data_IF_835445857027
#
_entry.id   IF_835445857027
#
_cell.length_a   1.000
_cell.length_b   1.000
_cell.length_c   1.000
_cell.angle_alpha   90.00
_cell.angle_beta   90.00
_cell.angle_gamma   90.00
#
_symmetry.space_group_name_H-M   'P 1'
#
loop_
_entity.id
_entity.type
_entity.pdbx_description
1 polymer ?
#
# COMPACT_ATOMS: atom_id res chain seq x y z
N UNK A 1 11.11 -19.87 -41.11
CA UNK A 1 9.69 -19.27 -40.65
C UNK A 1 9.58 -17.49 -40.71
N UNK A 2 8.50 -17.56 -41.34
CA UNK A 2 8.30 -15.47 -40.70
C UNK A 2 8.42 -15.66 -39.57
N UNK A 3 8.32 -14.44 -38.88
CA UNK A 3 8.57 -14.09 -37.74
C UNK A 3 7.11 -13.27 -37.18
N UNK A 4 6.66 -13.14 -37.97
CA UNK A 4 5.11 -12.56 -38.07
C UNK A 4 4.29 -13.82 -37.65
N UNK A 5 4.64 -15.20 -38.04
CA UNK A 5 3.80 -16.42 -38.06
C UNK A 5 4.22 -16.85 -37.22
N UNK A 6 5.48 -16.83 -36.56
CA UNK A 6 5.83 -17.30 -35.07
C UNK A 6 5.31 -16.46 -34.03
N UNK A 7 5.24 -15.35 -34.24
CA UNK A 7 4.63 -14.48 -33.13
C UNK A 7 2.92 -14.57 -32.92
N UNK A 8 2.59 -15.07 -34.24
CA UNK A 8 0.93 -15.38 -34.19
C UNK A 8 0.61 -16.89 -33.27
N UNK A 9 1.34 -17.71 -33.80
CA UNK A 9 1.56 -18.89 -33.18
C UNK A 9 2.07 -19.05 -31.55
N UNK A 10 2.97 -17.85 -31.09
CA UNK A 10 3.36 -17.78 -29.76
C UNK A 10 2.23 -17.30 -28.82
N UNK A 11 1.36 -16.25 -29.40
CA UNK A 11 0.21 -15.75 -29.32
C UNK A 11 -1.12 -16.64 -29.23
N UNK A 12 -0.99 -17.41 -29.76
CA UNK A 12 -2.42 -18.02 -29.90
C UNK A 12 -2.02 -19.65 -28.55
N UNK A 13 -0.36 -19.79 -28.30
CA UNK A 13 -0.35 -20.54 -27.84
C UNK A 13 -0.33 -20.40 -26.24
N UNK A 14 0.14 -18.92 -26.05
CA UNK A 14 0.59 -18.51 -24.58
C UNK A 14 -1.92 -17.79 -24.86
N UNK A 15 -2.49 -18.13 -24.79
CA UNK A 15 -3.82 -17.52 -25.10
C UNK A 15 -4.58 -18.74 -24.73
N UNK A 16 -4.34 -20.36 -25.29
CA UNK A 16 -4.83 -21.48 -24.75
C UNK A 16 -3.97 -21.66 -23.59
N UNK A 17 -3.08 -21.67 -23.09
CA UNK A 17 -2.70 -22.04 -21.98
C UNK A 17 -3.30 -20.96 -20.58
N UNK A 18 -3.84 -19.65 -21.02
CA UNK A 18 -4.12 -18.64 -20.16
C UNK A 18 -5.24 -19.41 -19.81
N UNK A 19 -6.57 -19.55 -20.72
CA UNK A 19 -7.62 -20.25 -20.61
C UNK A 19 -7.37 -21.78 -20.50
N UNK A 20 -6.47 -22.24 -20.42
CA UNK A 20 -6.31 -23.75 -19.53
C UNK A 20 -6.34 -23.56 -17.99
N UNK A 21 -5.64 -22.44 -17.46
CA UNK A 21 -4.97 -21.76 -16.20
C UNK A 21 -6.37 -21.41 -15.53
N UNK A 22 -7.28 -20.58 -16.31
CA UNK A 22 -8.34 -20.05 -15.64
C UNK A 22 -9.62 -20.84 -15.50
N UNK A 23 -9.60 -22.29 -16.51
CA UNK A 23 -10.27 -23.22 -16.38
C UNK A 23 -10.20 -23.87 -15.09
N UNK A 24 -9.28 -24.14 -15.04
CA UNK A 24 -8.34 -24.63 -13.43
C UNK A 24 -8.72 -24.07 -12.02
N UNK A 25 -8.96 -22.80 -12.46
CA UNK A 25 -8.95 -21.77 -11.11
C UNK A 25 -8.01 -21.58 -10.73
N UNK A 26 -6.24 -21.81 -11.40
CA UNK A 26 -5.33 -21.61 -11.00
C UNK A 26 -4.72 -20.13 -11.09
N UNK A 27 -5.80 -19.26 -12.26
CA UNK A 27 -6.04 -18.09 -11.91
C UNK A 27 -6.84 -17.32 -11.80
N UNK A 28 -6.83 -16.13 -11.91
CA UNK A 28 -7.98 -15.05 -12.29
C UNK A 28 -7.89 -14.05 -12.90
N UNK A 29 -9.07 -13.45 -13.32
CA UNK A 29 -9.24 -11.93 -14.23
C UNK A 29 -9.79 -11.10 -13.84
N UNK A 30 -9.61 -10.08 -13.48
CA UNK A 30 -10.32 -8.95 -13.02
C UNK A 30 -9.64 -7.55 -13.97
N UNK A 31 -11.06 -6.90 -14.09
CA UNK A 31 -10.52 -5.47 -14.77
C UNK A 31 -9.81 -4.57 -13.78
N UNK A 32 -8.80 -3.95 -14.17
CA UNK A 32 -8.19 -2.90 -13.66
C UNK A 32 -7.88 -1.58 -14.28
N UNK A 33 -8.08 -0.73 -14.07
CA UNK A 33 -7.94 0.64 -14.82
C UNK A 33 -8.13 0.41 -15.93
N UNK A 34 -8.93 0.08 -16.36
CA UNK A 34 -9.92 -0.54 -18.27
C UNK A 34 -9.05 -1.73 -18.80
N UNK A 35 -8.10 -1.86 -18.38
CA UNK A 35 -7.18 -3.83 -18.61
C UNK A 35 -7.71 -4.76 -17.75
N UNK A 36 -7.44 -5.96 -18.55
CA UNK A 36 -8.03 -7.20 -17.75
C UNK A 36 -6.80 -7.70 -17.23
N UNK A 37 -6.25 -7.53 -15.87
CA UNK A 37 -4.91 -7.85 -15.23
C UNK A 37 -5.16 -9.44 -14.38
N UNK A 38 -4.33 -10.71 -14.80
CA UNK A 38 -4.40 -11.64 -14.48
C UNK A 38 -3.59 -12.13 -13.49
N UNK A 39 -4.34 -12.66 -12.40
CA UNK A 39 -3.73 -12.73 -11.09
C UNK A 39 -3.37 -14.20 -10.63
N UNK A 40 -2.79 -15.05 -10.46
CA UNK A 40 -2.54 -16.19 -9.72
C UNK A 40 -3.65 -16.08 -8.32
N UNK A 41 -4.93 -16.80 -8.04
CA UNK A 41 -5.40 -17.28 -7.46
C UNK A 41 -5.80 -16.84 -5.85
N UNK A 42 -4.85 -17.38 -5.28
CA UNK A 42 -4.03 -17.50 -3.75
C UNK A 42 -3.79 -15.73 -3.44
N UNK A 43 -3.39 -15.06 -4.37
CA UNK A 43 -2.57 -13.65 -4.38
C UNK A 43 -3.82 -12.53 -4.77
N UNK A 44 -4.55 -13.03 -5.40
CA UNK A 44 -6.18 -11.97 -5.63
C UNK A 44 -6.46 -12.70 -4.39
N UNK A 45 -6.62 -13.05 -4.11
CA UNK A 45 -7.76 -13.58 -2.32
C UNK A 45 -6.58 -12.84 -1.49
N UNK A 46 -5.63 -12.53 -1.29
CA UNK A 46 -4.86 -12.22 -0.30
C UNK A 46 -4.87 -10.77 -0.55
N UNK A 47 -4.89 -10.25 -1.63
CA UNK A 47 -4.47 -8.39 -1.94
C UNK A 47 -6.26 -8.03 -1.65
N UNK A 48 -7.53 -8.75 -1.98
CA UNK A 48 -8.37 -8.56 -1.67
C UNK A 48 -8.79 -8.49 -0.13
N UNK A 49 -8.59 -9.44 0.20
CA UNK A 49 -8.10 -9.28 2.32
C UNK A 49 -7.69 -8.08 2.63
N UNK A 50 -6.55 -8.00 2.23
CA UNK A 50 -5.40 -6.98 3.05
C UNK A 50 -6.44 -5.39 2.57
N UNK A 51 -6.77 -5.21 1.18
CA UNK A 51 -7.54 -4.17 1.12
C UNK A 51 -8.85 -3.99 1.89
N UNK A 52 -9.66 -4.86 2.03
CA UNK A 52 -10.57 -4.80 2.93
C UNK A 52 -10.31 -5.14 4.62
N UNK A 53 -9.35 -5.21 4.61
CA UNK A 53 -8.60 -4.90 5.81
C UNK A 53 -8.30 -3.46 6.55
N UNK A 54 -7.58 -3.17 5.28
CA UNK A 54 -7.44 -1.52 5.48
C UNK A 54 -8.52 -0.52 5.50
N UNK A 55 -9.44 -0.78 4.64
CA UNK A 55 -10.35 -0.83 4.50
C UNK A 55 -11.75 -0.18 5.89
N UNK A 56 -11.92 -1.32 6.56
CA UNK A 56 -12.29 -1.60 7.85
C UNK A 56 -11.17 -0.44 8.94
N UNK A 57 -10.28 -0.79 8.92
CA UNK A 57 -9.14 0.14 9.71
C UNK A 57 -9.27 1.39 9.21
N UNK A 58 -8.88 1.61 8.33
CA UNK A 58 -9.78 3.57 7.83
C UNK A 58 -11.27 4.03 7.98
N UNK A 59 -12.29 3.13 8.02
CA UNK A 59 -13.41 3.54 8.49
C UNK A 59 -13.97 3.70 10.28
N UNK A 60 -12.51 3.28 10.98
CA UNK A 60 -12.72 3.57 12.36
C UNK A 60 -12.60 5.21 12.86
N UNK A 61 -13.61 5.65 13.63
CA UNK A 61 -13.40 7.02 14.26
C UNK A 61 -12.14 6.86 15.17
N UNK A 62 -10.96 7.86 14.98
CA UNK A 62 -10.50 8.08 16.14
C UNK A 62 -10.66 9.31 16.66
N UNK A 63 -10.64 9.37 18.38
CA UNK A 63 -10.80 10.57 18.90
C UNK A 63 -9.25 11.27 19.38
N UNK A 64 -9.29 12.48 18.68
CA UNK A 64 -7.63 12.96 18.46
C UNK A 64 -7.26 12.93 20.24
N UNK A 65 -5.88 12.92 20.68
CA UNK A 65 -5.45 13.23 21.83
C UNK A 65 -5.64 14.50 22.57
N UNK A 66 -6.63 15.22 23.66
CA UNK A 66 -6.15 16.01 24.05
C UNK A 66 -4.77 17.13 24.29
N UNK A 67 -3.94 18.10 23.88
CA UNK A 67 -2.72 18.24 24.31
C UNK A 67 -1.92 17.72 23.10
N UNK A 68 -2.59 17.67 21.79
CA UNK A 68 -1.60 16.52 20.94
C UNK A 68 -0.23 17.32 20.71
N UNK A 69 -0.64 18.82 20.41
CA UNK A 69 0.22 19.93 20.06
C UNK A 69 1.66 19.91 21.25
N UNK A 70 1.26 19.95 22.32
CA UNK A 70 1.91 20.12 23.70
C UNK A 70 3.04 18.85 23.84
N UNK A 71 2.29 17.53 23.36
CA UNK A 71 2.97 16.16 23.67
C UNK A 71 3.89 16.54 22.72
N UNK A 72 3.75 17.08 21.34
CA UNK A 72 4.48 16.73 20.22
C UNK A 72 5.47 17.70 20.26
N UNK A 73 5.59 18.91 21.32
CA UNK A 73 7.16 20.05 21.33
C UNK A 73 7.35 19.15 22.62
N UNK A 74 7.09 18.68 23.51
CA UNK A 74 7.95 17.68 24.53
C UNK A 74 8.58 16.78 24.19
N UNK A 75 8.03 16.02 22.61
CA UNK A 75 8.76 15.27 22.79
C UNK A 75 9.96 15.61 21.40
N UNK A 76 10.09 16.65 21.13
CA UNK A 76 10.86 17.47 20.42
C UNK A 76 12.04 17.84 21.19
N UNK A 77 11.76 18.61 22.63
CA UNK A 77 12.24 18.78 23.52
C UNK A 77 13.00 17.74 24.12
N UNK A 78 12.30 16.43 24.34
CA UNK A 78 13.37 15.62 25.02
C UNK A 78 14.31 14.39 24.08
N UNK A 79 13.87 14.71 23.00
CA UNK A 79 15.12 14.15 21.80
C UNK A 79 15.62 15.08 21.26
N UNK A 80 15.74 16.06 21.51
CA UNK A 80 16.73 17.41 21.30
C UNK A 80 16.55 18.15 19.76
N UNK A 81 15.60 17.12 19.26
CA UNK A 81 15.50 17.42 17.47
C UNK A 81 14.01 18.75 17.44
N UNK A 82 14.35 18.95 15.96
CA UNK A 82 12.81 20.13 15.51
C UNK A 82 12.51 19.07 14.16
N UNK A 83 11.03 18.64 14.07
CA UNK A 83 10.38 18.24 13.01
C UNK A 83 10.27 18.96 12.17
N UNK A 84 10.60 18.67 10.86
CA UNK A 84 10.49 19.38 9.82
C UNK A 84 8.39 19.52 9.43
N UNK A 85 7.77 20.11 8.99
CA UNK A 85 6.63 20.84 8.45
C UNK A 85 6.05 18.83 8.40
N UNK A 86 6.06 18.25 7.28
CA UNK A 86 6.26 17.47 6.79
C UNK A 86 5.92 16.37 7.71
N UNK A 87 7.45 15.88 8.97
CA UNK A 87 7.54 15.15 9.69
C UNK A 87 6.59 15.31 10.69
N UNK A 88 6.62 16.67 10.91
CA UNK A 88 4.86 17.10 11.92
C UNK A 88 3.95 16.30 12.32
N UNK A 89 3.76 16.24 10.76
CA UNK A 89 2.12 16.49 10.06
C UNK A 89 2.02 14.94 10.37
N UNK A 90 3.40 14.18 10.08
CA UNK A 90 3.31 12.64 9.98
C UNK A 90 2.95 12.34 11.14
N UNK A 91 3.73 12.53 12.31
CA UNK A 91 3.64 12.80 13.84
C UNK A 91 2.26 12.67 14.04
N UNK A 92 1.58 13.82 13.71
CA UNK A 92 0.25 14.18 13.97
C UNK A 92 -1.11 13.58 13.46
N UNK A 93 -0.71 13.02 11.82
CA UNK A 93 -1.60 11.68 11.40
C UNK A 93 -1.43 10.74 11.96
N UNK A 94 -0.37 9.73 12.37
CA UNK A 94 -0.27 8.51 13.56
C UNK A 94 -1.53 8.93 14.75
N UNK A 95 -1.34 9.70 15.38
CA UNK A 95 -2.08 10.39 16.25
C UNK A 95 -3.62 10.58 15.99
N UNK A 96 -4.31 10.89 14.97
CA UNK A 96 -5.53 10.81 14.56
C UNK A 96 -5.76 9.43 13.53
N UNK A 97 -5.02 8.84 13.22
CA UNK A 97 -5.52 7.93 12.22
C UNK A 97 -5.44 6.55 12.23
N UNK A 98 -6.52 5.68 12.19
CA UNK A 98 -6.40 4.41 12.45
C UNK A 98 -5.48 3.86 11.30
N UNK A 99 -5.26 3.93 10.35
CA UNK A 99 -4.18 3.64 9.24
C UNK A 99 -3.43 5.24 8.18
N UNK A 100 -2.07 4.85 8.40
CA UNK A 100 -1.32 5.87 7.75
C UNK A 100 -0.33 5.84 6.76
N UNK A 101 -0.25 5.80 5.38
CA UNK A 101 0.89 5.41 4.68
C UNK A 101 2.21 6.83 4.96
N UNK A 102 3.10 6.12 5.31
CA UNK A 102 4.28 7.23 5.60
C UNK A 102 5.44 6.73 4.65
N UNK A 103 5.30 7.66 3.11
CA UNK A 103 6.21 7.37 2.21
C UNK A 103 7.38 8.33 1.96
N UNK A 104 8.37 8.06 1.34
CA UNK A 104 9.50 9.15 1.40
C UNK A 104 10.65 8.52 0.54
N UNK A 105 11.55 8.95 0.02
CA UNK A 105 13.09 8.46 -0.60
C UNK A 105 13.45 8.50 0.73
N UNK A 106 15.40 7.65 0.48
CA UNK A 106 16.58 7.79 1.16
C UNK A 106 16.76 9.10 1.61
N UNK A 107 16.92 9.47 2.84
CA UNK A 107 17.69 10.38 3.53
C UNK A 107 16.42 11.40 4.06
N UNK A 108 14.96 11.47 3.80
CA UNK A 108 13.89 12.44 4.01
C UNK A 108 13.33 12.01 5.27
N UNK A 109 14.14 11.67 6.52
CA UNK A 109 13.87 11.80 7.69
C UNK A 109 12.45 10.81 8.15
N UNK A 110 12.17 9.71 7.62
CA UNK A 110 11.44 9.31 8.23
C UNK A 110 11.37 8.10 9.13
N UNK A 111 12.76 7.84 9.43
CA UNK A 111 12.92 6.63 11.05
C UNK A 111 12.92 8.27 12.03
N UNK A 112 12.72 9.20 11.50
CA UNK A 112 12.70 10.51 12.44
C UNK A 112 11.46 10.57 13.32
N UNK A 113 10.54 10.84 11.88
CA UNK A 113 9.30 10.87 11.51
C UNK A 113 8.49 9.50 12.93
N UNK A 114 8.74 8.64 12.50
CA UNK A 114 8.28 6.86 13.47
C UNK A 114 8.97 7.34 15.07
N UNK A 115 10.28 7.62 15.59
CA UNK A 115 11.01 7.77 16.62
C UNK A 115 9.52 8.53 17.02
N UNK A 116 9.06 9.56 16.72
CA UNK A 116 8.16 10.77 17.54
C UNK A 116 7.15 9.49 17.27
N UNK A 117 6.51 8.66 16.42
CA UNK A 117 4.93 8.18 16.40
C UNK A 117 5.27 6.95 17.47
N UNK A 118 6.46 6.98 18.05
CA UNK A 118 6.30 5.15 19.60
C UNK A 118 6.92 6.51 20.35
N UNK A 119 7.03 7.36 20.72
CA UNK A 119 7.23 8.15 21.71
C UNK A 119 6.16 8.61 22.70
#
# INVERSE_FOLDING_TARGET
MNEQLFDAMLRTALEEALEALLERGEVVEEPVAGEQAVYLHDLCEAEQYVAFRLWELAAGEIVAPHGLEELIDRIQAEQGITYAPQQRQAVELAATSQVMLLTGGPGTGKTTSLRGVLA
#
